data_IF_886050276478
#
_entry.id   IF_886050276478
#
_cell.length_a   1.000
_cell.length_b   1.000
_cell.length_c   1.000
_cell.angle_alpha   90.00
_cell.angle_beta   90.00
_cell.angle_gamma   90.00
#
_symmetry.space_group_name_H-M   'P 1'
#
loop_
_entity.id
_entity.type
_entity.pdbx_description
1 polymer ?
#
# COMPACT_ATOMS: atom_id res chain seq x y z
N UNK A 1 -16.21 2.64 -19.34
CA UNK A 1 -15.90 2.77 -17.48
C UNK A 1 -14.25 3.34 -17.75
N UNK A 2 -13.72 4.36 -16.77
CA UNK A 2 -12.58 4.45 -16.47
C UNK A 2 -11.44 3.42 -15.64
N UNK A 3 -10.27 2.72 -15.78
CA UNK A 3 -9.88 2.08 -15.46
C UNK A 3 -9.30 1.25 -14.01
N UNK A 4 -9.81 2.21 -13.94
CA UNK A 4 -9.81 2.53 -12.12
C UNK A 4 -11.00 2.03 -11.51
N UNK A 5 -12.22 2.20 -12.37
CA UNK A 5 -13.49 1.80 -11.98
C UNK A 5 -13.59 -0.33 -12.45
N UNK A 6 -12.74 -0.52 -13.25
CA UNK A 6 -13.01 -1.54 -13.98
C UNK A 6 -11.99 -2.64 -12.63
N UNK A 7 -11.23 -2.00 -12.23
CA UNK A 7 -10.19 -2.70 -10.97
C UNK A 7 -10.38 -2.57 -9.72
N UNK A 8 -11.75 -1.15 -9.45
CA UNK A 8 -12.22 -1.50 -8.28
C UNK A 8 -13.22 -2.73 -8.16
N UNK A 9 -13.99 -3.15 -9.16
CA UNK A 9 -15.23 -3.95 -9.14
C UNK A 9 -14.37 -5.50 -9.24
N UNK A 10 -12.88 -5.61 -9.77
CA UNK A 10 -12.16 -6.36 -9.53
C UNK A 10 -12.02 -7.04 -8.50
N UNK A 11 -11.60 -6.31 -7.47
CA UNK A 11 -10.86 -6.33 -6.55
C UNK A 11 -12.25 -6.84 -5.60
N UNK A 12 -13.37 -6.18 -5.74
CA UNK A 12 -14.53 -6.51 -4.81
C UNK A 12 -14.99 -7.99 -5.52
N UNK A 13 -14.93 -8.15 -6.56
CA UNK A 13 -15.55 -9.60 -6.70
C UNK A 13 -14.71 -10.62 -6.27
N UNK A 14 -13.19 -10.46 -6.55
CA UNK A 14 -12.46 -11.56 -5.32
C UNK A 14 -12.34 -11.29 -4.15
N UNK A 15 -12.28 -10.39 -3.64
CA UNK A 15 -12.33 -10.24 -1.89
C UNK A 15 -13.33 -11.08 -1.25
N UNK A 16 -14.87 -11.20 -2.23
CA UNK A 16 -15.99 -11.98 -2.12
C UNK A 16 -15.75 -13.16 -1.16
N UNK A 17 -14.49 -13.80 -1.71
CA UNK A 17 -14.09 -15.38 -1.56
C UNK A 17 -12.98 -15.52 -0.46
N UNK A 18 -12.39 -14.49 0.42
CA UNK A 18 -11.70 -14.36 1.26
C UNK A 18 -12.78 -14.10 2.38
N UNK A 19 -11.77 -14.40 3.38
CA UNK A 19 -12.63 -14.36 5.09
C UNK A 19 -12.38 -13.53 5.41
N UNK A 20 -13.89 -12.18 5.97
CA UNK A 20 -13.60 -10.94 6.39
C UNK A 20 -15.01 -10.27 5.83
N UNK A 21 -14.66 -8.83 6.18
CA UNK A 21 -15.59 -7.81 5.57
C UNK A 21 -14.72 -6.73 5.02
N UNK A 22 -14.65 -6.20 3.69
CA UNK A 22 -14.04 -5.60 3.39
C UNK A 22 -14.86 -4.50 2.44
N UNK A 23 -14.37 -2.89 2.22
CA UNK A 23 -15.08 -2.11 1.78
C UNK A 23 -13.67 -1.31 1.13
N UNK A 24 -13.91 -1.70 -0.36
CA UNK A 24 -13.43 -0.71 -1.48
C UNK A 24 -14.00 0.27 -1.76
N UNK A 25 -12.93 1.66 -1.26
CA UNK A 25 -13.40 3.09 -1.72
C UNK A 25 -12.31 3.37 -2.39
N UNK A 26 -12.43 4.66 -3.25
CA UNK A 26 -11.53 5.72 -3.50
C UNK A 26 -10.93 7.10 -3.30
N UNK A 27 -10.30 6.71 -3.49
CA UNK A 27 -9.51 8.49 -3.01
C UNK A 27 -8.56 9.15 -3.94
N UNK A 28 -8.51 10.32 -3.90
CA UNK A 28 -7.48 11.05 -4.74
C UNK A 28 -6.47 9.89 -5.61
N UNK A 29 -7.24 9.11 -6.28
CA UNK A 29 -5.63 8.30 -7.47
C UNK A 29 -5.67 6.83 -6.56
N UNK A 30 -5.98 6.50 -5.36
CA UNK A 30 -5.98 5.48 -4.75
C UNK A 30 -6.90 4.98 -4.64
N UNK A 31 -6.60 3.28 -4.87
CA UNK A 31 -7.83 2.51 -3.43
C UNK A 31 -7.35 1.73 -2.86
N UNK A 32 -8.63 2.20 -1.75
CA UNK A 32 -8.68 1.22 -0.29
C UNK A 32 -9.25 0.01 0.01
N UNK A 33 -9.13 -0.67 0.47
CA UNK A 33 -9.41 -1.75 0.88
C UNK A 33 -10.01 -2.06 2.51
N UNK A 34 -10.32 -0.89 3.14
CA UNK A 34 -10.83 -1.20 4.82
C UNK A 34 -11.19 -2.66 4.79
N UNK A 35 -10.81 -2.83 6.35
CA UNK A 35 -11.19 -4.38 6.80
C UNK A 35 -12.41 -3.77 7.89
N UNK A 36 -13.32 -4.42 8.16
CA UNK A 36 -13.94 -4.33 9.15
C UNK A 36 -14.10 -5.65 10.01
N UNK A 37 -13.95 -5.89 11.52
CA UNK A 37 -14.15 -7.10 12.47
C UNK A 37 -12.30 -7.73 12.10
N UNK A 38 -12.55 -9.18 12.21
CA UNK A 38 -11.58 -9.99 12.26
C UNK A 38 -11.07 -10.44 10.38
N UNK A 39 -10.40 -10.61 9.85
CA UNK A 39 -10.09 -11.12 8.46
C UNK A 39 -8.83 -11.87 8.15
N UNK A 40 -8.66 -12.32 6.92
CA UNK A 40 -7.44 -13.78 6.89
C UNK A 40 -6.78 -12.42 5.67
N UNK A 41 -5.49 -11.90 6.49
CA UNK A 41 -3.94 -10.96 6.16
C UNK A 41 -3.70 -11.56 4.92
N UNK A 42 -3.59 -12.88 5.11
CA UNK A 42 -2.37 -13.73 3.94
C UNK A 42 -3.15 -13.83 2.94
N UNK A 43 -4.44 -14.32 3.00
CA UNK A 43 -5.31 -14.55 1.99
C UNK A 43 -5.57 -13.37 1.40
N UNK A 44 -6.28 -12.41 1.84
CA UNK A 44 -6.22 -11.11 1.52
C UNK A 44 -4.83 -10.41 0.49
N UNK A 45 -3.90 -10.52 0.93
CA UNK A 45 -2.98 -10.19 0.19
C UNK A 45 -2.54 -11.19 -0.82
N UNK A 46 -2.72 -12.25 -0.69
CA UNK A 46 -2.58 -13.20 -1.96
C UNK A 46 -3.19 -12.96 -3.10
N UNK A 47 -4.78 -12.77 -2.49
CA UNK A 47 -5.56 -12.76 -3.64
C UNK A 47 -5.52 -11.37 -4.21
N UNK A 48 -5.31 -9.90 -3.52
CA UNK A 48 -4.94 -8.58 -4.10
C UNK A 48 -3.54 -8.94 -5.28
N UNK A 49 -2.43 -9.75 -4.93
CA UNK A 49 -1.32 -9.86 -5.68
C UNK A 49 -1.26 -10.98 -7.14
N UNK A 50 -3.14 -11.17 -7.05
CA UNK A 50 -3.37 -12.08 -8.61
C UNK A 50 -4.66 -11.48 -9.70
N UNK A 51 -4.48 -10.08 -9.18
CA UNK A 51 -5.41 -9.13 -9.65
C UNK A 51 -4.63 -8.22 -10.78
N UNK A 52 -4.69 -8.42 -11.77
CA UNK A 52 -4.33 -7.48 -12.81
C UNK A 52 -4.62 -6.40 -12.66
N UNK A 53 -3.65 -5.16 -12.99
CA UNK A 53 -3.70 -3.78 -12.58
C UNK A 53 -3.31 -3.38 -11.56
N UNK A 54 -2.99 -4.43 -10.06
CA UNK A 54 -2.19 -3.48 -8.92
C UNK A 54 -1.03 -3.69 -9.41
N UNK A 55 -0.36 -2.80 -9.00
CA UNK A 55 1.36 -1.92 -8.96
C UNK A 55 2.13 -2.43 -7.54
N UNK A 56 1.40 -2.57 -6.62
CA UNK A 56 1.41 -2.37 -5.73
C UNK A 56 0.33 -2.16 -4.09
N UNK A 57 0.52 -3.11 -3.13
CA UNK A 57 -0.33 -3.27 -1.79
C UNK A 57 1.00 -2.51 -0.80
N UNK A 58 0.05 -1.82 -0.16
CA UNK A 58 0.44 -1.35 1.12
C UNK A 58 -0.16 -1.14 2.00
N UNK A 59 0.16 -2.30 3.33
CA UNK A 59 -0.70 -2.28 4.19
C UNK A 59 -0.15 -0.92 5.30
N UNK A 60 -1.77 -0.18 5.23
CA UNK A 60 -1.36 1.27 5.62
C UNK A 60 -2.46 1.78 7.23
N UNK A 61 -1.77 2.35 8.21
CA UNK A 61 -2.69 2.94 9.48
C UNK A 61 -3.04 4.08 8.83
N UNK A 62 -4.19 4.25 8.84
CA UNK A 62 -4.90 5.69 9.03
C UNK A 62 -5.36 6.00 9.94
N UNK A 63 -5.05 7.58 10.21
CA UNK A 63 -4.91 8.38 11.69
C UNK A 63 -5.51 9.74 11.31
N UNK A 64 -6.33 10.29 12.10
CA UNK A 64 -7.24 11.61 11.89
C UNK A 64 -6.06 12.31 12.57
N UNK A 65 -6.22 14.01 11.68
CA UNK A 65 -5.11 14.74 12.06
C UNK A 65 -5.45 15.42 13.26
N UNK A 66 -4.48 15.19 14.30
CA UNK A 66 -4.71 15.64 15.62
C UNK A 66 -3.20 16.45 15.89
N UNK A 67 -2.71 16.76 15.09
CA UNK A 67 -1.89 17.77 14.85
C UNK A 67 -0.44 17.21 15.01
N UNK A 68 1.14 17.48 14.55
CA UNK A 68 2.17 17.09 14.69
C UNK A 68 2.70 15.84 16.02
N UNK A 69 2.55 16.48 17.42
CA UNK A 69 2.53 15.21 18.55
C UNK A 69 1.52 14.13 18.66
N UNK A 70 0.72 13.95 17.99
CA UNK A 70 -0.27 12.86 18.28
C UNK A 70 0.55 11.91 17.00
N UNK A 71 0.71 12.57 16.05
CA UNK A 71 1.32 11.79 14.82
C UNK A 71 2.58 11.43 15.01
N UNK A 72 3.31 12.11 15.78
CA UNK A 72 4.44 11.64 15.79
C UNK A 72 4.82 10.30 16.91
N UNK A 73 3.84 10.91 17.82
CA UNK A 73 3.54 9.60 19.04
C UNK A 73 3.25 8.19 17.97
N UNK A 74 2.05 8.00 17.10
CA UNK A 74 1.56 7.27 16.17
C UNK A 74 2.92 6.40 15.51
N UNK A 75 3.36 7.06 14.97
CA UNK A 75 4.82 7.15 13.85
C UNK A 75 5.63 5.99 14.75
N UNK A 76 6.00 6.10 16.04
CA UNK A 76 6.29 5.91 16.46
C UNK A 76 6.36 4.42 17.25
N UNK A 77 5.08 4.06 17.40
CA UNK A 77 4.22 3.16 17.86
C UNK A 77 4.05 2.32 16.86
N UNK A 78 4.04 2.82 15.49
CA UNK A 78 3.97 1.90 14.31
C UNK A 78 5.19 1.13 14.36
N UNK A 79 6.28 1.96 14.05
CA UNK A 79 7.96 1.65 13.90
C UNK A 79 7.83 0.34 15.08
N UNK A 80 7.71 1.05 16.03
CA UNK A 80 7.97 -0.16 17.49
C UNK A 80 7.31 -1.49 17.34
N UNK A 81 6.33 -0.88 16.83
CA UNK A 81 5.24 -3.07 16.66
C UNK A 81 5.57 -3.38 15.70
N UNK A 82 5.93 -2.38 14.49
CA UNK A 82 5.92 -3.66 12.64
C UNK A 82 7.48 -3.68 12.74
N UNK A 83 8.70 -3.31 13.51
CA UNK A 83 10.06 -4.14 13.66
C UNK A 83 10.51 -3.97 15.13
N UNK A 84 10.39 -5.50 15.46
CA UNK A 84 10.97 -5.84 17.02
C UNK A 84 12.41 -5.75 16.60
N UNK A 85 13.06 -6.26 15.59
CA UNK A 85 14.52 -5.54 16.13
C UNK A 85 14.55 -4.07 15.66
N UNK A 86 15.46 -3.43 15.99
CA UNK A 86 15.39 -2.07 15.84
C UNK A 86 17.47 -1.94 15.40
N UNK A 87 17.56 -2.70 14.70
CA UNK A 87 18.91 -2.87 14.36
C UNK A 87 18.87 -2.91 12.41
N UNK A 88 18.67 -1.80 12.17
CA UNK A 88 18.48 -1.35 10.75
C UNK A 88 18.50 0.07 10.70
N UNK A 89 19.08 0.72 9.31
CA UNK A 89 18.70 2.27 8.91
C UNK A 89 17.41 2.32 8.46
N UNK A 90 16.83 3.87 8.49
CA UNK A 90 15.87 4.57 8.39
C UNK A 90 15.57 5.50 7.42
N UNK A 91 14.49 5.74 7.01
CA UNK A 91 14.42 7.49 6.38
C UNK A 91 12.70 7.58 6.59
N UNK A 92 12.51 8.86 6.64
CA UNK A 92 10.87 9.19 6.55
C UNK A 92 10.74 9.87 5.09
N UNK A 93 9.98 9.62 4.71
CA UNK A 93 9.70 10.25 3.32
C UNK A 93 8.18 10.70 3.14
N UNK A 94 8.24 11.91 3.69
CA UNK A 94 6.34 12.80 4.40
C UNK A 94 5.87 13.30 2.97
N UNK A 95 4.74 13.26 2.62
CA UNK A 95 4.65 13.76 1.29
C UNK A 95 2.88 14.39 1.79
N UNK A 96 2.75 15.63 1.57
CA UNK A 96 1.53 16.68 1.35
C UNK A 96 0.88 16.92 0.36
N UNK A 97 0.05 15.76 0.53
CA UNK A 97 -1.30 16.00 -1.06
C UNK A 97 -2.07 17.19 -0.24
N UNK A 98 -2.51 17.57 1.19
CA UNK A 98 -3.45 18.54 1.74
C UNK A 98 -2.13 19.87 1.55
N UNK A 99 -2.17 20.86 1.09
CA UNK A 99 -1.12 21.88 0.95
C UNK A 99 -1.13 22.76 2.55
N UNK A 100 -2.08 23.04 2.53
CA UNK A 100 -2.81 23.67 4.13
C UNK A 100 -2.13 23.31 5.75
N UNK A 101 -1.07 22.38 5.21
CA UNK A 101 -0.72 21.38 6.58
C UNK A 101 0.39 22.00 7.58
N UNK A 102 0.42 22.36 8.41
CA UNK A 102 1.68 23.75 8.69
C UNK A 102 2.73 23.33 8.79
N UNK A 103 3.43 22.48 8.74
CA UNK A 103 4.63 21.96 8.70
C UNK A 103 4.99 21.57 6.82
N UNK A 104 6.23 21.98 6.31
CA UNK A 104 6.62 21.27 4.78
C UNK A 104 6.91 19.89 5.08
N UNK A 105 7.10 19.23 3.96
CA UNK A 105 7.68 17.85 4.06
C UNK A 105 8.94 17.25 4.45
N UNK A 106 9.73 18.33 4.37
CA UNK A 106 11.02 18.70 4.96
C UNK A 106 11.21 18.77 6.19
N UNK A 107 9.95 19.57 6.59
CA UNK A 107 10.59 19.80 8.41
C UNK A 107 9.23 18.22 9.35
N UNK A 108 8.64 17.82 8.69
CA UNK A 108 8.06 16.59 9.01
C UNK A 108 8.79 15.57 9.39
N UNK A 109 9.92 15.21 7.78
CA UNK A 109 10.84 14.03 7.90
C UNK A 109 11.93 14.57 8.75
N UNK A 110 12.13 15.31 9.45
CA UNK A 110 13.60 16.13 9.83
C UNK A 110 13.10 15.89 11.62
N UNK A 111 11.59 16.15 12.05
CA UNK A 111 10.88 16.17 13.33
C UNK A 111 10.95 14.61 13.54
N UNK A 112 10.22 14.22 12.86
CA UNK A 112 9.94 12.23 12.86
C UNK A 112 10.88 11.76 12.85
N UNK A 113 11.83 12.13 12.01
CA UNK A 113 13.21 11.42 12.25
C UNK A 113 13.81 11.03 13.80
N UNK A 114 14.00 12.52 14.18
CA UNK A 114 14.37 12.95 15.73
C UNK A 114 13.97 12.13 16.12
N UNK A 115 12.00 11.93 16.54
CA UNK A 115 11.30 11.47 17.35
C UNK A 115 11.33 9.91 17.37
N UNK A 116 11.94 9.07 16.48
CA UNK A 116 12.26 7.63 16.15
C UNK A 116 13.42 7.64 16.88
N UNK A 117 14.10 8.61 16.45
CA UNK A 117 15.86 8.01 17.47
C UNK A 117 15.85 8.16 18.29
N UNK A 118 14.64 9.24 18.91
CA UNK A 118 14.53 8.95 20.53
C UNK A 118 14.11 8.18 21.25
N UNK A 119 13.19 7.45 20.78
CA UNK A 119 11.89 6.20 21.14
C UNK A 119 13.09 4.93 20.54
N UNK A 120 13.72 4.83 19.51
CA UNK A 120 14.46 3.75 18.98
C UNK A 120 15.75 4.53 18.78
N UNK A 121 16.81 4.04 20.11
CA UNK A 121 18.28 4.36 20.26
C UNK A 121 19.28 3.62 19.36
N UNK A 122 18.84 2.13 19.15
CA UNK A 122 19.50 1.34 17.89
C UNK A 122 19.08 1.39 16.59
N UNK A 123 18.77 2.47 16.07
CA UNK A 123 17.98 2.34 14.89
C UNK A 123 19.21 3.88 14.25
N UNK A 124 19.47 3.91 13.17
CA UNK A 124 20.04 4.85 12.43
C UNK A 124 19.49 5.62 11.06
N UNK A 125 19.66 6.59 10.40
CA UNK A 125 19.29 7.51 9.48
C UNK A 125 20.11 7.12 8.39
N UNK A 126 19.61 7.03 7.01
CA UNK A 126 20.46 7.00 6.21
C UNK A 126 19.08 7.31 4.92
N UNK A 127 19.79 8.62 4.17
CA UNK A 127 19.14 9.50 3.82
C UNK A 127 18.89 9.13 1.80
N UNK A 128 20.05 8.03 1.71
CA UNK A 128 20.68 7.63 0.68
C UNK A 128 19.97 6.44 0.00
N UNK A 129 20.26 5.50 1.21
CA UNK A 129 20.19 3.94 0.69
C UNK A 129 19.37 3.32 2.19
N UNK A 130 18.56 3.25 2.82
CA UNK A 130 17.45 2.85 4.01
C UNK A 130 17.28 1.78 4.01
N UNK A 131 17.64 0.73 4.52
CA UNK A 131 16.78 -0.70 4.92
C UNK A 131 15.34 -0.45 5.35
N UNK A 132 14.82 0.84 5.64
CA UNK A 132 13.02 0.66 5.79
C UNK A 132 12.92 2.45 5.40
N UNK A 133 12.15 2.95 4.57
CA UNK A 133 11.25 4.22 4.01
C UNK A 133 10.13 4.14 5.32
N UNK A 134 10.05 4.71 6.11
CA UNK A 134 8.92 5.01 6.91
C UNK A 134 7.91 6.23 6.01
N UNK A 135 6.79 6.27 5.40
CA UNK A 135 5.96 6.84 4.57
C UNK A 135 5.21 7.75 5.02
N UNK A 136 4.78 8.62 5.21
CA UNK A 136 3.97 9.72 6.03
C UNK A 136 2.85 10.24 4.89
N UNK A 137 1.91 9.84 4.49
CA UNK A 137 1.11 10.90 3.18
C UNK A 137 0.14 11.76 4.44
N UNK A 138 0.30 12.74 4.15
CA UNK A 138 -0.84 14.03 4.31
C UNK A 138 -1.78 14.14 3.60
N UNK A 139 -3.24 13.51 3.77
CA UNK A 139 -4.03 13.60 2.60
C UNK A 139 -5.71 14.06 3.78
N UNK A 140 -6.38 13.97 3.66
CA UNK A 140 -7.84 13.79 4.22
C UNK A 140 -7.62 13.13 5.43
N UNK A 141 -7.65 12.08 5.69
CA UNK A 141 -6.61 11.29 7.33
C UNK A 141 -5.06 11.10 6.63
N UNK A 142 -4.09 11.13 7.50
CA UNK A 142 -2.77 10.47 7.07
C UNK A 142 -2.61 9.13 6.96
N UNK A 143 -1.83 9.00 6.45
CA UNK A 143 -1.46 7.60 5.57
C UNK A 143 -0.17 7.19 6.03
N UNK A 144 0.20 5.98 6.96
CA UNK A 144 1.37 5.62 7.68
C UNK A 144 2.03 4.09 6.92
N UNK A 145 2.65 4.04 6.19
CA UNK A 145 3.18 2.89 5.80
C UNK A 145 4.56 2.85 5.53
N UNK A 146 5.18 1.30 5.20
CA UNK A 146 6.66 1.40 5.05
C UNK A 146 6.97 0.53 4.83
N UNK A 147 6.14 -0.30 3.92
CA UNK A 147 6.10 -1.72 3.09
C UNK A 147 5.26 -1.74 1.93
N UNK A 148 5.75 -2.11 0.83
CA UNK A 148 5.01 -2.17 -0.23
C UNK A 148 4.90 -3.51 -1.04
N UNK A 149 4.43 -4.27 -1.02
CA UNK A 149 4.06 -5.83 -1.58
C UNK A 149 3.91 -5.76 -3.17
N UNK A 150 4.79 -6.29 -3.86
CA UNK A 150 4.65 -5.81 -5.43
C UNK A 150 3.22 -6.53 -5.86
N UNK A 151 2.44 -6.08 -6.56
CA UNK A 151 1.68 -6.23 -7.44
C UNK A 151 1.40 -6.85 -9.11
N UNK A 152 1.00 -7.77 -9.87
CA UNK A 152 1.11 -8.12 -10.92
C UNK A 152 1.47 -7.31 -12.13
N UNK A 153 0.61 -6.27 -11.93
CA UNK A 153 0.67 -4.98 -12.68
C UNK A 153 -0.30 -5.38 -13.93
N UNK A 154 0.58 -4.60 -15.23
CA UNK A 154 -0.87 -4.58 -15.94
C UNK A 154 -1.88 -3.96 -16.26
N UNK A 155 -2.46 -4.36 -17.34
CA UNK A 155 -4.05 -3.74 -16.73
C UNK A 155 -5.29 -4.32 -16.04
N UNK A 156 -6.09 -4.20 -15.66
CA UNK A 156 -7.54 -4.56 -14.94
C UNK A 156 -8.11 -5.29 -16.05
N UNK A 157 -8.29 -7.04 -15.77
CA UNK A 157 -9.17 -7.14 -16.97
C UNK A 157 -10.06 -6.62 -17.24
N UNK A 158 -10.87 -6.75 -18.65
CA UNK A 158 -12.39 -6.28 -19.28
C UNK A 158 -11.64 -4.82 -19.23
N UNK A 159 -10.30 -4.74 -19.73
CA UNK A 159 -10.53 -2.98 -19.88
C UNK A 159 -10.14 -2.92 -22.00
N UNK A 160 -9.63 -4.27 -22.33
CA UNK A 160 -9.13 -4.19 -23.65
C UNK A 160 -10.17 -5.42 -24.74
N UNK A 161 -11.45 -5.62 -24.39
CA UNK A 161 -11.87 -6.94 -24.91
C UNK A 161 -11.68 -7.87 -24.47
N UNK A 162 -11.95 -9.09 -25.78
CA UNK A 162 -11.75 -10.60 -25.64
C UNK A 162 -10.72 -11.14 -26.30
N UNK A 163 -10.13 -11.68 -25.75
CA UNK A 163 -9.26 -13.42 -26.65
C UNK A 163 -9.84 -14.51 -26.49
N UNK A 164 -9.82 -15.17 -27.45
CA UNK A 164 -9.95 -16.84 -27.38
C UNK A 164 -8.76 -17.30 -27.06
N UNK A 165 -8.48 -18.03 -25.89
CA UNK A 165 -7.23 -18.87 -25.74
C UNK A 165 -7.51 -20.18 -25.83
N UNK A 166 -6.55 -20.86 -27.06
CA UNK A 166 -6.78 -22.20 -27.17
C UNK A 166 -5.77 -23.07 -26.35
N UNK A 167 -6.51 -23.97 -25.35
CA UNK A 167 -5.14 -24.45 -24.40
C UNK A 167 -4.88 -25.68 -24.77
N UNK A 168 -3.70 -25.79 -25.07
CA UNK A 168 -2.83 -27.56 -25.15
C UNK A 168 -2.52 -28.01 -23.68
N UNK A 169 -1.97 -29.25 -24.03
CA UNK A 169 -1.41 -30.16 -23.02
C UNK A 169 0.22 -29.35 -22.87
N UNK A 170 0.44 -28.48 -23.10
CA UNK A 170 1.81 -27.66 -23.04
C UNK A 170 1.50 -26.79 -22.08
N UNK A 171 2.71 -26.12 -21.89
CA UNK A 171 3.35 -24.93 -20.78
C UNK A 171 3.21 -23.31 -21.65
N UNK A 172 3.05 -23.31 -23.27
CA UNK A 172 3.07 -22.48 -23.36
C UNK A 172 1.65 -21.96 -23.21
N UNK A 173 0.88 -22.30 -23.87
CA UNK A 173 -0.55 -21.75 -24.08
C UNK A 173 -1.20 -21.35 -22.66
N UNK A 174 -0.90 -21.65 -21.67
CA UNK A 174 -1.48 -20.77 -19.96
C UNK A 174 -0.29 -19.85 -19.87
N UNK A 175 0.93 -19.74 -20.23
CA UNK A 175 1.94 -18.67 -20.43
C UNK A 175 1.05 -17.67 -21.12
N UNK A 176 1.19 -17.92 -22.86
CA UNK A 176 -0.27 -16.59 -23.56
C UNK A 176 -1.19 -16.43 -23.26
N UNK A 177 -1.73 -17.15 -22.09
CA UNK A 177 -3.01 -16.69 -21.75
C UNK A 177 -2.82 -15.64 -20.69
N UNK A 178 -1.67 -15.99 -19.63
CA UNK A 178 -1.74 -14.79 -18.49
C UNK A 178 -0.95 -13.64 -19.21
N UNK A 179 -0.24 -13.71 -20.29
CA UNK A 179 0.42 -12.64 -20.76
C UNK A 179 -0.50 -11.41 -21.76
N UNK A 180 -1.56 -12.49 -22.40
CA UNK A 180 -2.89 -11.52 -23.48
C UNK A 180 -3.87 -11.13 -21.80
N UNK A 181 -4.19 -11.53 -20.90
CA UNK A 181 -4.90 -11.54 -19.66
C UNK A 181 -4.66 -9.93 -18.52
N UNK A 182 -3.14 -10.14 -18.79
CA UNK A 182 -2.17 -8.76 -17.93
C UNK A 182 -2.36 -7.95 -18.66
N UNK A 183 -2.76 -7.46 -20.69
CA UNK A 183 -3.20 -6.79 -20.88
C UNK A 183 -4.68 -5.69 -20.98
N UNK A 184 -5.77 -6.43 -19.83
CA UNK A 184 -6.75 -6.48 -19.91
C UNK A 184 -7.85 -6.88 -20.52
#
# INVERSE_FOLDING_TARGET
GSEMCIRDRNIRYHLKRVEGTFHVRKENGRIYVDTEGEYDYDETVETLQRIFGIVGICPVVLVEDEGFDALAKVVCDYVDRTYPDKNFTFKVDARRARKNYPMTSMEINAELGGRILDACPNMSVDVHDPDVMVHVEIRNQINIYSSEIPGPGGMPVGTNGKAMLLLSGGIDSPVAGYMIAKRG
#
